data_IF_003382661177
#
_entry.id   IF_003382661177
#
_cell.length_a   1.000
_cell.length_b   1.000
_cell.length_c   1.000
_cell.angle_alpha   90.00
_cell.angle_beta   90.00
_cell.angle_gamma   90.00
#
_symmetry.space_group_name_H-M   'P 1'
#
loop_
_entity.id
_entity.type
_entity.pdbx_description
1 polymer ?
#
# COMPACT_ATOMS: atom_id res chain seq x y z
N UNK A 1 4.01 5.18 -9.72
CA UNK A 1 3.23 4.63 -9.16
C UNK A 1 2.38 5.02 -7.79
N UNK A 2 2.75 5.91 -7.45
CA UNK A 2 2.25 6.72 -5.70
C UNK A 2 1.18 7.63 -6.96
N UNK A 3 0.78 8.03 -7.83
CA UNK A 3 -0.73 8.70 -8.43
C UNK A 3 -1.51 7.13 -8.52
N UNK A 4 -0.86 6.09 -9.13
CA UNK A 4 -2.20 4.60 -9.00
C UNK A 4 -2.57 4.52 -7.68
N UNK A 5 -1.66 4.35 -6.61
CA UNK A 5 -1.85 3.65 -5.57
C UNK A 5 -3.00 5.08 -4.67
N UNK A 6 -2.57 6.20 -5.02
CA UNK A 6 -3.60 7.16 -4.41
C UNK A 6 -5.19 6.63 -4.85
N UNK A 7 -5.28 6.09 -6.72
CA UNK A 7 -6.18 6.16 -6.82
C UNK A 7 -7.31 4.81 -6.75
N UNK A 8 -6.12 4.13 -6.65
CA UNK A 8 -6.43 2.70 -6.32
C UNK A 8 -6.85 2.30 -4.74
N UNK A 9 -6.26 3.45 -4.11
CA UNK A 9 -6.51 3.21 -2.42
C UNK A 9 -8.03 4.06 -2.20
N UNK A 10 -7.98 5.11 -2.78
CA UNK A 10 -9.42 6.40 -2.75
C UNK A 10 -10.63 5.25 -3.45
N UNK A 11 -10.37 5.14 -4.66
CA UNK A 11 -11.83 4.45 -5.63
C UNK A 11 -12.06 2.80 -5.32
N UNK A 12 -10.70 2.08 -4.97
CA UNK A 12 -10.96 0.50 -4.83
C UNK A 12 -11.07 0.02 -3.87
N UNK A 13 -10.33 0.78 -3.07
CA UNK A 13 -9.93 0.09 -1.49
C UNK A 13 -10.95 0.60 -0.78
N UNK A 14 -11.16 2.26 -1.04
CA UNK A 14 -12.46 2.98 -0.01
C UNK A 14 -13.96 2.61 -0.63
N UNK A 15 -13.77 2.01 -1.97
CA UNK A 15 -14.77 1.90 -2.84
C UNK A 15 -15.45 0.24 -2.64
N UNK A 16 -15.59 -0.48 -4.07
CA UNK A 16 -16.34 -1.64 -3.91
C UNK A 16 -14.89 -2.73 -2.94
N UNK A 17 -14.43 -2.13 -3.30
CA UNK A 17 -13.23 -3.28 -2.22
C UNK A 17 -13.00 -2.87 -0.61
N UNK A 18 -13.58 -2.12 -0.35
CA UNK A 18 -13.90 -1.75 1.39
C UNK A 18 -13.83 -3.01 1.74
N UNK A 19 -14.93 -3.95 1.55
CA UNK A 19 -14.92 -5.30 2.33
C UNK A 19 -13.27 -6.07 2.95
N UNK A 20 -12.43 -5.75 2.14
CA UNK A 20 -11.11 -6.38 2.41
C UNK A 20 -10.19 -5.30 2.94
N UNK A 21 -10.53 -3.71 2.63
CA UNK A 21 -9.68 -2.63 3.11
C UNK A 21 -10.29 -2.47 4.74
N UNK A 22 -11.54 -2.73 4.99
CA UNK A 22 -12.31 -2.56 6.52
C UNK A 22 -11.79 -3.00 7.48
N UNK A 23 -11.07 -3.94 7.59
CA UNK A 23 -10.41 -4.56 8.66
C UNK A 23 -8.99 -4.06 8.69
N UNK A 24 -8.10 -2.88 7.82
CA UNK A 24 -6.98 -2.06 8.25
C UNK A 24 -7.55 -0.89 9.09
N UNK A 25 -8.75 -0.44 8.50
CA UNK A 25 -9.11 0.72 9.67
C UNK A 25 -9.73 0.16 11.04
N UNK A 26 -10.25 -0.67 11.28
CA UNK A 26 -10.89 -1.36 12.12
C UNK A 26 -9.70 -1.60 13.06
N UNK A 27 -9.37 -1.26 14.20
CA UNK A 27 -7.91 -1.93 14.60
C UNK A 27 -8.45 -3.04 15.63
N UNK A 28 -7.73 -4.17 15.00
CA UNK A 28 -7.97 -5.50 15.22
C UNK A 28 -6.22 -5.78 15.36
N UNK A 29 -6.15 -6.30 16.72
CA UNK A 29 -4.83 -6.60 17.06
C UNK A 29 -4.35 -7.94 16.93
N UNK A 30 -4.46 -8.49 15.40
CA UNK A 30 -4.47 -9.69 14.57
C UNK A 30 -2.72 -8.75 13.05
N UNK A 31 -1.95 -10.53 13.32
CA UNK A 31 -1.15 -10.09 12.43
C UNK A 31 -1.16 -9.95 11.04
N UNK A 32 -2.74 -10.44 10.77
CA UNK A 32 -2.87 -10.58 9.57
C UNK A 32 -4.63 -10.14 9.47
N UNK A 33 -4.33 -9.78 8.46
CA UNK A 33 -6.09 -8.85 8.38
C UNK A 33 -6.16 -8.98 6.64
N UNK A 34 -7.77 -8.99 6.20
CA UNK A 34 -8.49 -9.75 5.41
C UNK A 34 -7.57 -8.49 3.92
N UNK A 35 -7.19 -7.40 4.68
CA UNK A 35 -5.96 -6.27 3.63
C UNK A 35 -5.37 -7.12 2.78
N UNK A 36 -4.67 -8.17 3.74
CA UNK A 36 -3.13 -8.55 3.06
C UNK A 36 -3.71 -9.21 1.78
N UNK A 37 -4.94 -9.63 1.40
CA UNK A 37 -5.26 -10.16 0.16
C UNK A 37 -4.35 -8.79 -1.31
N UNK A 38 -5.23 -7.55 -0.60
CA UNK A 38 -4.41 -6.40 -1.32
C UNK A 38 -2.64 -6.77 -2.18
N UNK A 39 -1.83 -7.19 -1.15
CA UNK A 39 -1.16 -7.42 -1.60
C UNK A 39 -0.85 -8.57 -2.99
N UNK A 40 -1.17 -9.76 -2.48
CA UNK A 40 -1.70 -10.66 -3.57
C UNK A 40 -2.60 -10.22 -4.59
N UNK A 41 -3.69 -9.47 -4.73
CA UNK A 41 -3.97 -8.78 -5.77
C UNK A 41 -3.05 -7.84 -6.82
N UNK A 42 -2.64 -6.99 -5.94
CA UNK A 42 -0.86 -6.05 -6.77
C UNK A 42 0.14 -6.78 -7.16
N UNK A 43 0.45 -7.64 -6.36
CA UNK A 43 1.35 -8.98 -7.37
C UNK A 43 0.89 -9.56 -8.75
N UNK A 44 0.14 -9.91 -8.76
CA UNK A 44 -0.71 -10.43 -10.02
C UNK A 44 -0.20 -9.76 -11.53
N UNK A 45 -0.47 -8.04 -11.24
CA UNK A 45 0.11 -7.15 -12.64
C UNK A 45 1.74 -7.20 -12.17
N UNK A 46 2.13 -7.22 -11.26
CA UNK A 46 3.95 -7.47 -11.59
C UNK A 46 4.26 -8.85 -11.74
N UNK A 47 3.62 -9.74 -11.49
CA UNK A 47 4.22 -11.32 -11.62
C UNK A 47 3.80 -11.26 -13.35
N UNK A 48 2.44 -10.68 -13.37
CA UNK A 48 2.15 -10.60 -15.14
C UNK A 48 3.23 -10.32 -16.05
N UNK A 49 3.62 -9.18 -15.98
CA UNK A 49 4.66 -8.03 -16.68
C UNK A 49 5.90 -8.20 -16.71
N UNK A 50 6.40 -9.04 -15.46
CA UNK A 50 7.48 -9.78 -15.76
C UNK A 50 7.81 -10.97 -16.25
N UNK A 51 6.62 -11.83 -15.92
CA UNK A 51 7.03 -12.81 -16.76
C UNK A 51 6.61 -12.82 -18.48
N UNK A 52 5.77 -12.23 -18.99
CA UNK A 52 5.47 -11.42 -20.32
C UNK A 52 6.97 -10.26 -20.62
N UNK A 53 7.47 -9.64 -19.89
CA UNK A 53 8.51 -9.15 -20.40
C UNK A 53 9.78 -9.85 -20.81
N UNK A 54 10.16 -11.00 -19.85
CA UNK A 54 10.77 -11.88 -19.95
C UNK A 54 10.71 -12.97 -21.42
N UNK A 55 9.35 -13.31 -21.68
CA UNK A 55 8.54 -14.67 -22.29
C UNK A 55 9.02 -13.79 -23.86
N UNK A 56 8.45 -12.49 -24.27
CA UNK A 56 8.70 -11.33 -25.72
C UNK A 56 9.71 -10.91 -25.69
N UNK A 57 10.69 -10.51 -24.91
CA UNK A 57 11.94 -10.51 -24.58
C UNK A 57 11.80 -8.48 -24.28
N UNK A 58 10.92 -8.58 -23.93
CA UNK A 58 10.52 -6.42 -24.03
C UNK A 58 11.14 -6.31 -22.52
N UNK A 59 11.66 -5.51 -22.24
CA UNK A 59 12.35 -4.76 -21.64
C UNK A 59 11.62 -3.40 -21.22
N UNK A 60 11.04 -2.71 -21.74
CA UNK A 60 9.55 -2.28 -21.14
C UNK A 60 8.39 -2.78 -20.16
N UNK A 61 7.79 -3.95 -20.53
CA UNK A 61 7.12 -4.65 -19.99
C UNK A 61 7.93 -5.57 -18.60
N UNK A 62 9.02 -5.84 -18.69
CA UNK A 62 10.13 -6.18 -17.89
C UNK A 62 9.83 -5.27 -16.68
N UNK A 63 10.80 -3.71 -17.25
CA UNK A 63 10.69 -2.56 -16.44
C UNK A 63 9.68 -2.32 -15.46
N UNK A 64 8.61 -2.31 -16.18
CA UNK A 64 7.14 -2.06 -15.22
C UNK A 64 6.94 -3.27 -14.39
N UNK A 65 7.23 -4.39 -14.85
CA UNK A 65 7.12 -5.78 -13.64
C UNK A 65 7.71 -5.49 -12.26
N UNK A 66 9.02 -4.91 -12.49
CA UNK A 66 10.14 -4.80 -11.70
C UNK A 66 9.45 -3.27 -11.01
N UNK A 67 9.54 -2.29 -11.74
CA UNK A 67 8.50 -0.67 -10.98
C UNK A 67 7.42 -1.34 -9.66
N UNK A 68 6.46 -2.10 -10.45
CA UNK A 68 5.81 -2.17 -8.91
C UNK A 68 6.00 -3.30 -8.37
N UNK A 69 7.19 -4.61 -8.13
CA UNK A 69 7.96 -5.07 -7.22
C UNK A 69 8.25 -4.04 -6.11
N UNK A 70 9.31 -3.29 -6.60
CA UNK A 70 9.84 -2.39 -5.65
C UNK A 70 8.83 -1.59 -5.00
N UNK A 71 8.01 -1.09 -5.71
CA UNK A 71 7.24 -0.40 -5.04
C UNK A 71 6.10 -0.81 -3.97
N UNK A 72 6.23 -2.07 -3.84
CA UNK A 72 5.26 -2.87 -3.12
C UNK A 72 6.15 -3.31 -2.21
N UNK A 73 7.52 -3.71 -2.12
CA UNK A 73 8.34 -3.38 -1.14
C UNK A 73 8.06 -2.67 -0.32
N UNK A 74 8.41 -1.29 -1.38
CA UNK A 74 8.79 -0.03 -0.14
C UNK A 74 7.31 -0.01 0.51
N UNK A 75 5.88 -0.11 0.54
CA UNK A 75 4.75 -0.28 0.29
C UNK A 75 4.74 -0.73 1.78
N UNK A 76 5.12 -3.04 2.29
CA UNK A 76 4.96 -2.93 3.11
C UNK A 76 6.23 -2.75 3.89
N UNK A 77 7.13 -2.26 3.69
CA UNK A 77 8.35 -1.37 4.75
C UNK A 77 7.71 -0.59 5.49
N UNK A 78 6.97 0.42 4.79
CA UNK A 78 6.76 1.83 5.01
C UNK A 78 5.60 1.79 6.41
N UNK A 79 4.83 1.09 5.14
CA UNK A 79 2.64 1.03 5.77
C UNK A 79 2.88 0.14 6.91
N UNK A 80 3.32 -0.85 6.64
CA UNK A 80 2.66 -2.62 7.65
C UNK A 80 3.79 -2.32 8.76
N UNK A 81 5.36 -2.26 8.47
CA UNK A 81 6.39 -2.32 9.40
C UNK A 81 6.81 -0.90 10.52
N UNK A 82 6.75 0.21 9.30
CA UNK A 82 7.14 1.68 10.17
C UNK A 82 5.71 2.07 10.49
N UNK A 83 5.02 2.07 9.60
CA UNK A 83 3.73 2.87 10.21
C UNK A 83 2.81 1.78 11.06
N UNK A 84 2.38 0.85 10.86
CA UNK A 84 1.67 0.46 11.77
C UNK A 84 2.29 -0.80 12.28
N UNK A 85 3.44 -1.41 12.70
CA UNK A 85 4.30 -1.83 13.61
C UNK A 85 3.80 -3.26 12.93
N UNK A 86 3.48 -4.02 12.48
CA UNK A 86 2.43 -5.27 12.61
C UNK A 86 3.18 -6.43 12.60
N UNK A 87 4.39 -6.49 12.23
CA UNK A 87 5.41 -7.85 12.16
C UNK A 87 5.93 -7.69 13.11
N UNK A 88 6.04 -6.68 14.34
CA UNK A 88 6.80 -6.37 15.49
C UNK A 88 8.23 -5.97 15.21
N UNK A 89 8.49 -5.99 14.16
CA UNK A 89 9.54 -4.56 14.05
C UNK A 89 9.53 -2.97 14.21
N UNK A 90 10.64 -3.10 15.22
CA UNK A 90 10.25 -1.90 15.15
C UNK A 90 11.38 -0.67 14.83
N UNK A 91 11.79 -0.64 13.73
CA UNK A 91 11.81 0.63 12.68
C UNK A 91 11.49 1.65 12.96
N UNK A 92 12.27 2.62 13.42
CA UNK A 92 12.04 4.24 13.54
C UNK A 92 13.02 5.07 12.72
N UNK A 93 12.68 5.76 11.86
CA UNK A 93 13.25 6.22 10.98
C UNK A 93 13.58 8.42 11.92
N UNK A 94 14.49 8.58 12.07
CA UNK A 94 14.57 10.16 12.56
C UNK A 94 14.17 11.19 11.89
N UNK A 95 14.09 10.94 10.50
CA UNK A 95 13.85 12.05 9.32
C UNK A 95 12.30 12.60 9.46
N UNK A 96 12.68 13.91 9.37
CA UNK A 96 11.32 14.74 9.57
C UNK A 96 10.24 14.08 7.93
N UNK A 97 10.46 14.02 6.98
CA UNK A 97 9.79 13.42 6.12
C UNK A 97 9.10 11.77 6.38
N UNK A 98 9.90 11.02 7.02
CA UNK A 98 9.22 9.91 7.46
C UNK A 98 7.92 10.12 8.88
N UNK A 99 8.51 11.00 9.19
CA UNK A 99 8.04 11.36 10.35
C UNK A 99 6.05 11.95 10.31
N UNK A 100 6.04 13.16 8.84
CA UNK A 100 4.91 13.35 8.40
C UNK A 100 4.45 12.60 7.27
N UNK A 101 4.82 11.45 6.55
CA UNK A 101 4.39 10.40 6.20
C UNK A 101 3.79 9.55 7.14
N UNK A 102 4.18 9.10 8.27
CA UNK A 102 3.89 8.80 9.42
C UNK A 102 2.29 9.10 9.89
N UNK A 103 2.56 10.59 10.01
CA UNK A 103 1.07 11.40 10.92
C UNK A 103 0.01 11.47 9.82
N UNK A 104 -0.03 11.70 8.51
CA UNK A 104 -0.66 11.68 7.45
C UNK A 104 -1.37 10.43 7.68
N UNK A 105 -0.84 9.48 7.55
CA UNK A 105 -1.10 8.08 7.01
C UNK A 105 -2.51 8.03 8.28
N UNK A 106 -1.78 8.10 9.98
CA UNK A 106 -2.93 7.69 10.98
C UNK A 106 -3.89 8.99 10.69
N UNK A 107 -3.44 10.31 10.21
CA UNK A 107 -5.01 11.02 9.78
C UNK A 107 -5.74 10.31 8.92
N UNK A 108 -5.81 9.85 7.94
CA UNK A 108 -6.41 9.07 7.35
C UNK A 108 -7.29 7.66 7.70
N UNK A 109 -6.65 6.91 8.70
CA UNK A 109 -6.94 5.87 9.50
C UNK A 109 -7.38 6.32 11.01
N UNK A 110 -8.17 7.84 11.32
CA UNK A 110 -8.85 8.11 12.06
C UNK A 110 -10.76 7.67 11.99
N UNK A 111 -10.70 8.40 11.08
CA UNK A 111 -11.96 7.40 10.20
C UNK A 111 -11.90 5.81 10.40
N UNK A 112 -12.99 5.03 10.92
CA UNK A 112 -13.28 4.14 10.76
C UNK A 112 -14.04 2.91 9.66
N UNK A 113 -14.36 4.15 8.85
CA UNK A 113 -15.62 3.77 7.54
C UNK A 113 -14.53 4.35 6.60
N UNK A 114 -15.43 3.95 5.56
CA UNK A 114 -14.85 4.17 3.70
C UNK A 114 -15.26 5.64 3.85
N UNK A 115 -15.99 6.35 4.61
CA UNK A 115 -16.47 7.84 3.85
C UNK A 115 -15.47 9.08 4.79
N UNK A 116 -15.61 10.34 4.87
CA UNK A 116 -14.85 11.12 5.53
C UNK A 116 -13.55 10.53 5.25
N UNK A 117 -12.83 9.55 4.88
CA UNK A 117 -11.12 9.42 5.10
C UNK A 117 -10.45 10.42 4.24
N UNK A 118 -9.41 10.96 4.40
CA UNK A 118 -8.21 12.07 4.11
C UNK A 118 -6.84 11.26 3.58
N UNK A 119 -6.32 12.23 2.76
CA UNK A 119 -4.76 11.49 2.35
C UNK A 119 -4.95 10.16 2.39
N UNK A 120 -4.94 10.09 0.73
CA UNK A 120 -5.05 8.25 0.34
C UNK A 120 -3.61 8.25 0.01
N UNK A 121 -2.92 9.00 -0.08
CA UNK A 121 -1.33 8.82 -0.14
C UNK A 121 -0.67 8.62 0.72
N UNK A 122 0.32 7.98 0.25
CA UNK A 122 1.45 7.46 0.78
C UNK A 122 2.69 7.87 1.23
N UNK A 123 3.13 8.51 0.25
CA UNK A 123 4.49 8.89 0.36
C UNK A 123 3.85 10.81 -0.18
N UNK A 124 2.93 11.01 -1.07
CA UNK A 124 1.94 12.24 -0.79
C UNK A 124 1.18 12.76 -0.26
N UNK A 125 1.19 13.76 0.59
CA UNK A 125 0.02 14.34 1.45
C UNK A 125 -0.60 15.40 0.84
N UNK A 126 -1.51 16.19 1.15
CA UNK A 126 -1.78 17.41 0.80
C UNK A 126 -2.83 17.99 2.17
#
# INVERSE_FOLDING_TARGET
MEIFAIFAHKYIMHGPGWFLHKSHHVKNNNKTELNDLYFVIFSLPSIYFIIKGILIENYIFLSIGIGILFYGIIYILLHDIFVHKRFGFNINFKNSIFKKIKVSHRKHHNSRTKDNCTNFGFIYYK
#
